data_IF_552564439524
#
_entry.id   IF_552564439524
#
_cell.length_a   1.000
_cell.length_b   1.000
_cell.length_c   1.000
_cell.angle_alpha   90.00
_cell.angle_beta   90.00
_cell.angle_gamma   90.00
#
_symmetry.space_group_name_H-M   'P 1'
#
loop_
_entity.id
_entity.type
_entity.pdbx_description
1 polymer ?
#
# COMPACT_ATOMS: atom_id res chain seq x y z
N UNK A 1 -4.55 -13.91 -6.97
CA UNK A 1 -4.38 -15.67 -7.89
C UNK A 1 -5.60 -16.82 -7.87
N UNK A 2 -6.09 -17.12 -8.86
CA UNK A 2 -7.24 -17.81 -8.03
C UNK A 2 -6.60 -19.53 -8.25
N UNK A 3 -7.43 -20.16 -7.19
CA UNK A 3 -7.18 -21.32 -6.84
C UNK A 3 -7.16 -22.72 -7.63
N UNK A 4 -5.68 -23.52 -7.97
CA UNK A 4 -5.49 -24.45 -9.15
C UNK A 4 -4.77 -23.68 -10.24
N UNK A 5 -4.24 -22.86 -10.25
CA UNK A 5 -3.20 -22.11 -10.92
C UNK A 5 -1.94 -22.63 -10.13
N UNK A 6 -0.97 -22.92 -11.88
CA UNK A 6 0.39 -23.03 -11.02
C UNK A 6 0.98 -22.22 -9.96
N UNK A 7 0.59 -20.80 -10.57
CA UNK A 7 1.15 -19.92 -9.69
C UNK A 7 0.79 -19.69 -8.39
N UNK A 8 -0.38 -19.97 -8.10
CA UNK A 8 -1.08 -20.33 -7.01
C UNK A 8 -0.43 -21.63 -5.91
N UNK A 9 -0.20 -22.74 -6.48
CA UNK A 9 0.55 -23.90 -5.68
C UNK A 9 1.99 -23.14 -5.59
N UNK A 10 3.21 -22.37 -6.66
CA UNK A 10 4.16 -22.29 -6.11
C UNK A 10 4.20 -21.15 -5.22
N UNK A 11 3.20 -20.39 -5.32
CA UNK A 11 2.42 -19.18 -4.47
C UNK A 11 2.62 -19.90 -2.44
N UNK A 12 2.10 -20.76 -2.55
CA UNK A 12 1.80 -21.21 -1.27
C UNK A 12 3.03 -22.01 -1.15
N UNK A 13 3.76 -23.01 -1.52
CA UNK A 13 5.32 -23.75 -1.42
C UNK A 13 6.03 -22.21 -0.98
N UNK A 14 6.27 -21.40 -1.46
CA UNK A 14 6.94 -20.31 -0.77
C UNK A 14 6.55 -20.05 0.49
N UNK A 15 5.25 -19.64 1.04
CA UNK A 15 4.78 -18.84 1.85
C UNK A 15 4.96 -20.02 3.00
N UNK A 16 4.89 -21.74 2.63
CA UNK A 16 5.37 -22.08 3.42
C UNK A 16 6.44 -22.46 3.98
N UNK A 17 7.48 -22.49 3.53
CA UNK A 17 9.03 -22.37 3.67
C UNK A 17 9.84 -21.22 4.13
N UNK A 18 9.03 -20.28 3.60
CA UNK A 18 9.51 -18.70 3.99
C UNK A 18 8.19 -17.88 4.57
N UNK A 19 7.91 -18.32 4.94
CA UNK A 19 6.61 -17.17 5.56
C UNK A 19 5.96 -16.13 4.90
N UNK A 20 4.72 -15.73 4.72
CA UNK A 20 4.33 -14.66 3.94
C UNK A 20 4.99 -13.26 4.34
N UNK A 21 5.60 -12.25 3.03
CA UNK A 21 5.95 -11.30 3.58
C UNK A 21 5.71 -10.30 2.42
N UNK A 22 5.67 -9.24 2.70
CA UNK A 22 4.85 -8.34 1.87
C UNK A 22 6.14 -6.89 2.39
N UNK A 23 6.36 -6.17 1.42
CA UNK A 23 7.91 -5.53 1.40
C UNK A 23 6.81 -4.00 1.33
N UNK A 24 7.52 -2.92 2.56
CA UNK A 24 7.28 -1.72 2.56
C UNK A 24 8.78 -0.85 1.79
N UNK A 25 7.96 -0.05 1.29
CA UNK A 25 9.81 1.16 1.33
C UNK A 25 9.30 2.60 2.12
N UNK A 26 9.81 2.96 2.91
CA UNK A 26 10.54 4.23 3.22
C UNK A 26 11.23 5.00 2.88
N UNK A 27 10.67 6.24 2.25
CA UNK A 27 12.00 7.08 1.78
C UNK A 27 11.71 8.09 2.76
N UNK A 28 12.75 9.30 3.06
CA UNK A 28 12.57 10.34 3.82
C UNK A 28 14.20 10.67 3.74
N UNK A 29 14.52 12.23 4.22
CA UNK A 29 15.38 12.90 4.30
C UNK A 29 16.71 12.34 4.96
N UNK A 30 17.56 12.16 4.33
CA UNK A 30 19.25 11.85 4.43
C UNK A 30 19.75 12.90 5.42
N UNK A 31 19.03 12.79 6.99
CA UNK A 31 19.64 13.78 7.93
C UNK A 31 20.44 13.45 8.68
N UNK A 32 20.02 12.25 9.44
CA UNK A 32 20.42 11.97 11.24
C UNK A 32 20.57 10.41 10.90
N UNK A 33 21.73 9.83 11.50
CA UNK A 33 21.20 8.69 11.53
C UNK A 33 20.99 7.74 12.63
N UNK A 34 20.89 8.97 13.99
CA UNK A 34 20.47 9.07 15.37
C UNK A 34 18.89 8.84 14.85
N UNK A 35 18.13 9.64 14.19
CA UNK A 35 17.18 9.64 14.11
C UNK A 35 16.50 8.21 13.10
N UNK A 36 17.02 8.32 12.20
CA UNK A 36 16.92 6.88 11.21
C UNK A 36 16.95 5.28 12.40
N UNK A 37 17.96 5.56 13.36
CA UNK A 37 18.40 4.46 14.25
C UNK A 37 17.13 4.06 14.79
N UNK A 38 16.77 5.54 15.43
CA UNK A 38 15.20 5.46 16.61
C UNK A 38 13.95 4.89 15.67
N UNK A 39 13.64 5.76 14.94
CA UNK A 39 12.53 5.01 13.74
C UNK A 39 12.78 3.79 13.26
N UNK A 40 13.64 3.43 12.96
CA UNK A 40 13.89 1.61 12.40
C UNK A 40 13.90 1.05 13.44
N UNK A 41 14.65 1.37 14.90
CA UNK A 41 13.71 0.53 16.15
C UNK A 41 12.68 0.26 16.55
N UNK A 42 11.69 1.12 16.50
CA UNK A 42 10.36 1.71 17.08
C UNK A 42 9.30 1.16 15.60
N UNK A 43 10.18 1.26 14.47
CA UNK A 43 9.27 -0.27 13.35
C UNK A 43 9.47 -1.92 13.74
N UNK A 44 10.89 -1.98 13.98
CA UNK A 44 10.98 -3.41 14.89
C UNK A 44 11.02 -3.76 15.35
N UNK A 45 10.17 -3.17 16.96
CA UNK A 45 9.40 -3.77 17.62
C UNK A 45 8.53 -3.90 17.43
N UNK A 46 7.49 -3.75 16.41
CA UNK A 46 6.41 -4.15 15.74
C UNK A 46 6.08 -5.37 15.70
N UNK A 47 4.90 -6.09 15.92
CA UNK A 47 4.52 -7.71 16.50
C UNK A 47 4.09 -8.01 14.77
N UNK A 48 4.00 -7.10 13.91
CA UNK A 48 3.60 -7.79 12.67
C UNK A 48 5.06 -7.68 11.61
N UNK A 49 6.05 -6.58 12.01
CA UNK A 49 7.20 -6.63 11.47
C UNK A 49 8.35 -7.80 11.69
N UNK A 50 8.83 -7.91 10.04
CA UNK A 50 9.46 -9.39 9.93
C UNK A 50 10.74 -8.94 10.70
N UNK A 51 11.51 -7.87 9.63
CA UNK A 51 12.74 -7.46 9.58
C UNK A 51 12.47 -5.53 9.02
N UNK A 52 13.25 -4.82 9.55
CA UNK A 52 13.82 -3.54 8.54
C UNK A 52 15.19 -3.95 8.07
N UNK A 53 15.43 -2.93 7.36
CA UNK A 53 16.77 -2.83 6.32
C UNK A 53 17.06 -1.70 6.07
N UNK A 54 17.80 -0.74 7.08
CA UNK A 54 17.93 0.95 6.75
C UNK A 54 19.84 1.06 6.84
N UNK A 55 20.09 1.65 6.13
CA UNK A 55 21.56 2.28 6.24
C UNK A 55 21.98 2.27 8.29
N UNK A 56 21.28 2.64 8.90
CA UNK A 56 21.38 3.07 10.55
C UNK A 56 21.32 1.47 11.09
N UNK A 57 20.40 0.47 10.69
CA UNK A 57 21.12 -1.16 10.91
C UNK A 57 21.81 -1.58 10.38
N UNK A 58 22.12 -1.72 9.54
CA UNK A 58 23.13 -2.61 8.25
C UNK A 58 24.64 -2.07 8.99
N UNK A 59 25.09 -1.18 9.43
CA UNK A 59 26.31 -1.04 9.59
C UNK A 59 26.23 -1.12 11.40
N UNK A 60 27.33 -1.55 12.06
CA UNK A 60 27.64 -1.73 13.68
C UNK A 60 27.68 -0.12 13.62
N UNK A 61 27.34 0.04 14.78
CA UNK A 61 27.92 1.10 15.71
C UNK A 61 29.01 1.22 16.03
N UNK A 62 29.99 2.76 14.98
CA UNK A 62 30.87 3.11 15.12
C UNK A 62 31.72 2.89 14.41
N UNK A 63 31.18 1.95 13.12
CA UNK A 63 31.74 1.61 11.83
C UNK A 63 31.29 2.43 10.79
N UNK A 64 32.76 3.22 10.39
CA UNK A 64 32.10 4.25 8.98
C UNK A 64 31.30 3.77 8.09
N UNK A 65 30.95 4.19 6.89
CA UNK A 65 30.07 3.46 5.57
C UNK A 65 30.57 3.11 4.67
N UNK A 66 32.25 3.86 4.50
CA UNK A 66 32.95 3.69 3.15
C UNK A 66 33.68 1.87 3.33
N UNK A 67 33.17 1.27 4.59
CA UNK A 67 33.47 -0.06 4.41
C UNK A 67 32.26 -0.80 3.74
N UNK A 68 31.12 -0.15 3.98
CA UNK A 68 30.35 -1.13 2.76
C UNK A 68 30.28 -0.55 1.26
N UNK A 69 30.18 -1.96 0.46
CA UNK A 69 30.65 -2.13 -1.00
C UNK A 69 29.21 -0.65 -1.12
N UNK A 70 29.57 -0.16 -2.40
CA UNK A 70 28.77 1.28 -2.95
C UNK A 70 27.55 0.78 -3.46
N UNK A 71 27.53 -0.82 -3.73
CA UNK A 71 26.03 -1.39 -4.33
C UNK A 71 25.24 -1.21 -3.63
N UNK A 72 25.77 -1.63 -1.79
CA UNK A 72 24.64 -1.74 -0.79
C UNK A 72 24.49 0.06 -0.06
N UNK A 73 25.10 0.45 -0.17
CA UNK A 73 25.12 1.73 0.68
C UNK A 73 24.40 2.70 -0.42
N UNK A 74 24.80 2.35 -2.02
CA UNK A 74 23.63 3.46 -3.07
C UNK A 74 22.17 2.97 -3.46
N UNK A 75 21.84 1.53 -2.60
CA UNK A 75 20.76 1.21 -2.66
C UNK A 75 19.61 1.89 -1.43
N UNK A 76 20.47 1.88 -0.10
CA UNK A 76 20.15 2.34 1.05
C UNK A 76 19.99 4.00 1.21
N UNK A 77 20.67 4.64 0.59
CA UNK A 77 20.85 6.45 0.85
C UNK A 77 21.45 6.81 -0.20
N UNK A 78 21.31 8.16 -0.96
CA UNK A 78 22.10 8.74 -1.49
C UNK A 78 22.43 10.43 -0.58
N UNK A 79 22.85 11.41 -1.06
CA UNK A 79 23.79 12.66 -0.47
C UNK A 79 22.23 13.42 0.10
N UNK A 80 21.38 13.18 -0.44
CA UNK A 80 19.84 13.77 0.08
C UNK A 80 18.59 12.52 0.85
N UNK A 81 18.81 11.91 0.45
CA UNK A 81 17.46 10.71 0.86
C UNK A 81 18.40 9.37 1.15
N UNK A 82 17.43 9.16 2.09
CA UNK A 82 17.51 7.64 2.64
C UNK A 82 15.81 7.01 2.20
N UNK A 83 16.32 5.34 1.79
CA UNK A 83 15.15 4.39 2.02
C UNK A 83 15.52 3.62 3.15
N UNK A 84 14.63 3.04 3.75
CA UNK A 84 14.40 2.20 4.93
C UNK A 84 13.31 0.77 4.09
N UNK A 85 13.88 -0.61 3.84
CA UNK A 85 12.92 -1.84 3.40
C UNK A 85 12.09 -2.38 5.08
N UNK A 86 11.29 -2.76 4.78
CA UNK A 86 10.00 -2.92 5.79
C UNK A 86 9.72 -4.22 5.34
N UNK A 87 9.84 -5.19 6.21
CA UNK A 87 9.08 -6.51 5.49
C UNK A 87 7.97 -6.85 6.76
N UNK A 88 6.76 -6.76 6.45
CA UNK A 88 5.68 -7.24 6.84
C UNK A 88 5.37 -8.51 6.80
N UNK A 89 4.46 -9.22 8.15
CA UNK A 89 3.91 -10.47 8.00
C UNK A 89 2.56 -11.07 7.43
N UNK A 90 2.03 -9.83 6.68
CA UNK A 90 1.05 -9.97 5.87
C UNK A 90 0.38 -10.24 4.36
N UNK A 91 -0.09 -10.58 4.38
CA UNK A 91 -0.52 -10.53 2.67
C UNK A 91 -0.82 -9.10 2.10
N UNK A 92 -0.50 -8.46 0.96
CA UNK A 92 -0.02 -7.21 0.56
C UNK A 92 -1.44 -6.59 0.49
N UNK A 93 -2.71 -7.59 -0.21
CA UNK A 93 -4.02 -6.57 -0.27
C UNK A 93 -4.86 -7.06 1.08
N UNK A 94 -4.65 -7.48 1.64
CA UNK A 94 -5.32 -7.66 3.26
C UNK A 94 -6.04 -6.52 4.14
N UNK A 95 -6.62 -6.30 5.02
CA UNK A 95 -7.29 -4.89 5.55
C UNK A 95 -5.99 -4.12 6.83
N UNK A 96 -5.87 -5.40 6.93
CA UNK A 96 -4.94 -5.56 8.01
C UNK A 96 -3.22 -5.10 7.12
N UNK A 97 -2.99 -5.26 6.44
CA UNK A 97 -1.84 -4.80 5.63
C UNK A 97 -2.06 -3.37 5.57
N UNK A 98 -3.44 -2.93 5.30
CA UNK A 98 -3.69 -1.43 4.96
C UNK A 98 -3.04 -0.64 6.71
N UNK A 99 -3.63 -1.53 7.30
CA UNK A 99 -3.67 -0.81 8.95
C UNK A 99 -2.26 -0.69 9.05
N UNK A 100 -1.74 -1.29 8.95
CA UNK A 100 -0.31 -1.53 9.43
C UNK A 100 0.64 -0.18 8.77
N UNK A 101 0.18 -0.80 7.30
CA UNK A 101 1.01 0.62 6.53
C UNK A 101 0.62 2.12 6.81
N UNK A 102 -0.66 1.91 7.55
CA UNK A 102 -1.08 3.46 8.30
C UNK A 102 -0.13 3.15 9.47
N UNK A 103 -0.19 2.66 10.22
CA UNK A 103 0.63 2.84 11.46
C UNK A 103 2.17 3.11 11.04
N UNK A 104 2.37 2.80 10.51
CA UNK A 104 4.35 2.68 9.90
C UNK A 104 4.06 4.05 9.15
N UNK A 105 3.53 4.51 8.47
CA UNK A 105 3.36 5.52 7.95
C UNK A 105 3.02 7.02 8.87
N UNK A 106 2.79 6.87 9.78
CA UNK A 106 2.49 7.34 11.07
C UNK A 106 3.68 7.69 11.42
N UNK A 107 4.43 6.42 12.05
CA UNK A 107 5.88 6.21 12.99
C UNK A 107 6.66 7.45 12.00
N UNK A 108 6.84 7.03 10.61
CA UNK A 108 7.76 7.70 9.78
C UNK A 108 7.34 9.20 9.72
N UNK A 109 6.18 9.18 9.42
CA UNK A 109 5.68 10.90 9.56
C UNK A 109 6.45 11.51 10.88
N UNK A 110 5.82 10.94 12.38
CA UNK A 110 6.46 11.24 13.23
C UNK A 110 7.99 11.75 13.11
N UNK A 111 8.48 10.76 12.94
CA UNK A 111 10.14 11.10 12.84
C UNK A 111 10.23 12.25 11.44
N UNK A 112 9.99 12.46 10.64
CA UNK A 112 10.17 13.01 9.32
C UNK A 112 9.19 13.17 8.69
N UNK A 113 7.94 14.63 9.59
CA UNK A 113 6.73 15.30 9.24
C UNK A 113 6.77 15.70 7.70
N UNK A 114 7.79 15.98 7.11
CA UNK A 114 7.71 16.90 5.98
C UNK A 114 8.87 15.70 5.10
N UNK A 115 8.40 15.63 3.66
CA UNK A 115 9.30 15.07 2.32
C UNK A 115 9.38 13.31 2.86
N UNK A 116 8.30 12.40 3.44
CA UNK A 116 8.54 11.17 3.64
C UNK A 116 7.53 10.82 2.91
N UNK A 117 7.60 9.30 2.62
CA UNK A 117 7.11 8.62 1.99
C UNK A 117 6.99 7.32 2.17
N UNK A 118 5.54 6.33 2.24
CA UNK A 118 5.65 5.52 2.47
C UNK A 118 4.82 4.31 1.14
N UNK A 119 5.95 3.89 0.44
CA UNK A 119 5.71 3.38 -0.84
C UNK A 119 5.69 1.63 -0.57
N UNK A 120 4.54 0.93 -1.90
CA UNK A 120 5.00 -0.82 -2.04
C UNK A 120 3.52 -1.09 -2.41
N UNK A 121 2.96 -2.57 -3.01
CA UNK A 121 2.18 -3.03 -3.54
C UNK A 121 0.97 -2.53 -2.61
N UNK A 122 1.13 -2.87 -1.29
CA UNK A 122 -0.75 -2.63 0.01
C UNK A 122 -0.56 -1.22 -0.33
N UNK A 123 0.20 -0.01 -0.26
CA UNK A 123 0.12 1.47 -0.76
C UNK A 123 -0.69 1.87 -1.59
N UNK A 124 -0.09 0.99 -2.90
CA UNK A 124 -0.50 1.08 -4.34
C UNK A 124 -2.54 0.62 -4.27
N UNK A 125 -2.28 -0.54 -4.46
CA UNK A 125 -3.33 -1.57 -3.99
C UNK A 125 -4.40 -0.25 -3.30
N UNK A 126 -4.18 -0.21 -2.03
CA UNK A 126 -4.98 0.82 -1.23
C UNK A 126 -5.62 2.32 -1.78
N UNK A 127 -4.19 2.70 -2.85
CA UNK A 127 -4.87 3.82 -3.40
C UNK A 127 -5.72 3.23 -4.61
N UNK A 128 -5.56 2.37 -5.46
CA UNK A 128 -6.56 1.56 -6.65
C UNK A 128 -7.67 1.47 -5.79
N UNK A 129 -7.95 0.88 -4.70
CA UNK A 129 -9.69 0.05 -4.48
C UNK A 129 -10.27 1.92 -3.98
N UNK A 130 -9.53 2.50 -3.42
CA UNK A 130 -10.16 3.49 -3.01
C UNK A 130 -11.21 4.62 -3.88
N UNK A 131 -9.91 4.22 -5.04
CA UNK A 131 -10.12 5.43 -6.25
C UNK A 131 -11.40 4.50 -7.11
N UNK A 132 -10.85 3.55 -7.64
CA UNK A 132 -11.90 2.48 -8.07
C UNK A 132 -13.34 2.58 -7.29
N UNK A 133 -13.37 2.50 -6.30
CA UNK A 133 -14.39 2.51 -5.35
C UNK A 133 -15.59 4.33 -5.29
N UNK A 134 -14.72 4.58 -5.47
CA UNK A 134 -15.20 6.72 -5.29
C UNK A 134 -15.88 6.61 -7.39
N UNK A 135 -14.82 6.09 -8.07
CA UNK A 135 -15.13 6.63 -9.25
C UNK A 135 -16.08 5.43 -9.71
N UNK A 136 -16.46 4.02 -9.49
CA UNK A 136 -17.68 3.30 -9.60
C UNK A 136 -19.37 3.84 -9.48
N UNK A 137 -18.87 4.54 -7.79
CA UNK A 137 -19.92 5.03 -7.05
C UNK A 137 -20.61 6.53 -7.93
N UNK A 138 -19.57 7.43 -8.60
CA UNK A 138 -19.86 8.30 -9.71
C UNK A 138 -20.88 7.99 -11.08
N UNK A 139 -19.96 6.82 -11.65
CA UNK A 139 -20.19 6.24 -12.36
C UNK A 139 -21.67 5.36 -12.60
N UNK A 140 -21.77 4.73 -11.77
CA UNK A 140 -23.18 4.80 -11.17
C UNK A 140 -24.45 5.46 -11.33
N UNK A 141 -24.02 6.43 -10.04
CA UNK A 141 -24.89 7.79 -10.19
C UNK A 141 -25.41 8.47 -11.71
N UNK A 142 -24.45 8.22 -12.60
CA UNK A 142 -24.77 8.75 -13.73
C UNK A 142 -24.98 8.39 -15.11
N UNK A 143 -24.83 6.76 -15.04
CA UNK A 143 -25.50 6.09 -15.64
C UNK A 143 -27.08 5.81 -15.31
N UNK A 144 -27.36 5.72 -14.15
CA UNK A 144 -28.57 6.03 -13.25
C UNK A 144 -29.77 7.09 -13.99
N UNK A 145 -28.90 8.21 -13.90
CA UNK A 145 -29.61 9.45 -14.03
C UNK A 145 -29.47 9.53 -15.75
N UNK A 146 -28.81 8.89 -16.95
CA UNK A 146 -28.48 8.83 -17.93
C UNK A 146 -29.41 7.81 -18.31
N UNK A 147 -29.53 6.61 -18.11
CA UNK A 147 -30.91 5.94 -17.94
C UNK A 147 -32.31 6.41 -18.39
N UNK A 148 -32.47 7.16 -17.02
CA UNK A 148 -33.67 7.70 -16.69
C UNK A 148 -33.83 8.59 -17.44
N UNK A 149 -32.83 9.62 -17.97
CA UNK A 149 -33.46 10.80 -19.16
C UNK A 149 -33.72 10.17 -20.18
N UNK A 150 -32.66 9.07 -20.76
CA UNK A 150 -33.31 8.60 -22.67
C UNK A 150 -34.35 7.84 -22.60
N UNK A 151 -34.98 7.22 -21.13
CA UNK A 151 -36.40 6.29 -20.98
C UNK A 151 -37.62 7.49 -20.61
N UNK A 152 -37.34 8.87 -20.19
CA UNK A 152 -38.17 9.93 -19.83
C UNK A 152 -38.97 10.30 -21.67
N UNK A 153 -37.89 10.46 -22.14
CA UNK A 153 -37.96 11.23 -23.75
C UNK A 153 -38.41 9.57 -24.40
N UNK A 154 -38.04 8.87 -24.25
CA UNK A 154 -38.68 7.38 -25.18
C UNK A 154 -40.09 7.51 -24.93
N UNK A 155 -40.20 7.19 -23.89
CA UNK A 155 -42.17 7.22 -23.68
C UNK A 155 -43.23 8.25 -23.25
N UNK A 156 -42.33 9.60 -23.36
CA UNK A 156 -42.88 11.05 -22.51
C UNK A 156 -43.95 10.86 -21.67
N UNK A 157 -43.22 10.10 -20.39
CA UNK A 157 -44.11 9.60 -19.19
C UNK A 157 -42.71 9.27 -18.17
N UNK A 158 -42.97 9.82 -17.35
CA UNK A 158 -42.14 10.38 -16.02
C UNK A 158 -42.63 8.95 -15.27
N UNK A 159 -43.41 8.22 -15.41
CA UNK A 159 -44.05 6.75 -14.63
C UNK A 159 -43.29 5.83 -15.33
N UNK A 160 -42.71 5.39 -16.06
CA UNK A 160 -42.38 4.51 -16.92
C UNK A 160 -41.20 4.68 -16.57
N UNK A 161 -40.11 5.33 -16.41
CA UNK A 161 -38.32 5.27 -15.75
C UNK A 161 -38.40 4.70 -14.45
N UNK A 162 -39.08 5.28 -13.80
CA UNK A 162 -39.56 4.71 -12.38
C UNK A 162 -40.02 3.29 -12.10
N UNK A 163 -40.56 2.73 -12.61
CA UNK A 163 -41.22 1.92 -12.61
C UNK A 163 -39.85 0.54 -13.33
N UNK A 164 -39.28 0.90 -14.52
CA UNK A 164 -38.39 0.23 -15.34
C UNK A 164 -36.52 0.22 -14.12
N UNK A 165 -37.01 1.26 -13.65
CA UNK A 165 -35.40 1.58 -12.59
C UNK A 165 -35.20 0.38 -11.55
N UNK A 166 -36.61 0.37 -10.86
CA UNK A 166 -36.55 -0.87 -9.62
C UNK A 166 -36.17 -1.91 -9.82
N UNK A 167 -35.91 -2.22 -10.71
CA UNK A 167 -35.64 -3.88 -10.82
C UNK A 167 -34.19 -4.17 -11.44
N UNK A 168 -33.92 -2.54 -11.77
CA UNK A 168 -32.56 -2.57 -12.49
C UNK A 168 -31.82 -2.28 -10.87
N UNK A 169 -31.87 -1.32 -10.31
CA UNK A 169 -31.44 -1.03 -9.12
C UNK A 169 -31.31 -2.87 -7.96
N UNK A 170 -32.64 -3.35 -8.24
CA UNK A 170 -32.44 -4.59 -6.99
C UNK A 170 -31.47 -5.25 -7.53
N UNK A 171 -30.93 -5.44 -8.82
CA UNK A 171 -29.73 -6.42 -9.82
C UNK A 171 -28.34 -6.17 -9.53
N UNK A 172 -28.00 -4.75 -8.47
CA UNK A 172 -26.86 -4.31 -8.66
C UNK A 172 -26.71 -4.54 -7.24
#
# INVERSE_FOLDING_TARGET
>A
VSEGTQVYADEQAINEKFGRSNMLVAIYPNTSAITEKAMSDEIEDLEYVKSVTSMANTLPEGVPEDFLPYSITSQLHTDTTSRMLIYIRTKSESDKAFEYTNDIRNIVKKYYPEESYVVGETPSTEDIKTTITADNARVNVLSLISVFVVVMFSFQSVLVPIIVMIPIEAAI
#
